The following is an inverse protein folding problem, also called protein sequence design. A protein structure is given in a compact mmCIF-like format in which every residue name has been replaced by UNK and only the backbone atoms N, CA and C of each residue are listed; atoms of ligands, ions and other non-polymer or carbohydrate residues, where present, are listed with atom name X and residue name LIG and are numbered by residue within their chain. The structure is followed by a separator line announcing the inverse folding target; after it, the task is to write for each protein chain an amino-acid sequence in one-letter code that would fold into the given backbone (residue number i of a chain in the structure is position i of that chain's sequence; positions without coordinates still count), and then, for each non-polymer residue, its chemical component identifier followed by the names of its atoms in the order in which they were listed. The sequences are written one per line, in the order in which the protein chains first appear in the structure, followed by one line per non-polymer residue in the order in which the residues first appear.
data_IF_919804421233
#
_entry.id   IF_919804421233
#
_cell.length_a   1.000
_cell.length_b   1.000
_cell.length_c   1.000
_cell.angle_alpha   90.00
_cell.angle_beta   90.00
_cell.angle_gamma   90.00
#
_symmetry.space_group_name_H-M   'P 1'
#
loop_
_entity.id
_entity.type
_entity.pdbx_description
1 polymer ?
#
# COMPACT_ATOMS: atom_id res chain seq x y z
N UNK A 1 -1.34 -29.14 -12.98
CA UNK A 1 -2.83 -29.34 -14.15
C UNK A 1 -2.97 -27.62 -14.23
N UNK A 2 -1.98 -26.58 -14.47
CA UNK A 2 -2.76 -25.13 -14.87
C UNK A 2 -3.28 -25.23 -16.21
N UNK A 3 -4.92 -25.22 -15.96
CA UNK A 3 -6.13 -24.88 -16.68
C UNK A 3 -5.67 -23.31 -17.55
N UNK A 4 -5.28 -23.46 -19.06
CA UNK A 4 -4.92 -22.41 -19.60
C UNK A 4 -6.13 -21.36 -19.30
N UNK A 5 -5.38 -20.84 -18.75
CA UNK A 5 -6.17 -19.33 -17.59
C UNK A 5 -5.88 -18.49 -19.13
N UNK A 6 -7.16 -17.50 -19.60
CA UNK A 6 -7.31 -16.45 -20.71
C UNK A 6 -6.47 -15.18 -20.04
N UNK A 7 -5.38 -14.47 -21.11
CA UNK A 7 -4.72 -13.97 -20.84
C UNK A 7 -5.22 -12.73 -19.90
N UNK A 8 -6.15 -12.68 -20.07
CA UNK A 8 -7.29 -11.31 -19.03
C UNK A 8 -6.87 -12.00 -17.68
N UNK A 9 -7.51 -13.17 -17.32
CA UNK A 9 -7.45 -13.46 -15.99
C UNK A 9 -5.30 -13.77 -15.46
N UNK A 10 -4.34 -13.78 -16.33
CA UNK A 10 -3.20 -13.97 -15.78
C UNK A 10 -2.57 -12.52 -15.72
N UNK A 11 -2.85 -11.57 -16.18
CA UNK A 11 -2.46 -9.71 -15.99
C UNK A 11 -3.46 -9.78 -15.09
N UNK A 12 -4.76 -9.66 -14.84
CA UNK A 12 -5.28 -9.30 -13.37
C UNK A 12 -4.89 -9.82 -12.12
N UNK A 13 -4.31 -11.69 -12.52
CA UNK A 13 -3.77 -11.95 -11.19
C UNK A 13 -1.88 -11.61 -10.48
N UNK A 14 -1.22 -11.21 -11.72
CA UNK A 14 0.13 -10.76 -11.80
C UNK A 14 -0.40 -9.29 -11.17
N UNK A 15 -0.93 -8.67 -11.59
CA UNK A 15 -0.91 -7.10 -11.30
C UNK A 15 -1.80 -6.85 -9.32
N UNK A 16 -2.92 -7.95 -9.64
CA UNK A 16 -3.22 -7.78 -7.94
C UNK A 16 -2.47 -8.48 -7.28
N UNK A 17 -1.88 -9.28 -7.52
CA UNK A 17 -0.39 -10.03 -6.70
C UNK A 17 0.78 -9.24 -5.98
N UNK A 18 1.33 -8.35 -7.27
CA UNK A 18 2.23 -7.33 -6.98
C UNK A 18 1.52 -6.42 -6.07
N UNK A 19 0.41 -5.62 -6.33
CA UNK A 19 -0.39 -4.40 -5.79
C UNK A 19 -0.47 -5.56 -4.33
N UNK A 20 -1.02 -6.82 -4.06
CA UNK A 20 -0.84 -6.84 -2.71
C UNK A 20 0.28 -7.52 -1.78
N UNK A 21 0.92 -7.64 -2.82
CA UNK A 21 2.39 -7.75 -1.72
C UNK A 21 3.15 -5.99 -1.51
N UNK A 22 2.71 -5.32 -2.50
CA UNK A 22 3.60 -3.95 -1.84
C UNK A 22 2.09 -3.50 -0.77
N UNK A 23 1.19 -3.70 -0.83
CA UNK A 23 0.03 -3.07 -0.26
C UNK A 23 0.42 -3.61 1.57
N UNK A 24 0.82 -5.12 1.37
CA UNK A 24 1.22 -5.87 2.97
C UNK A 24 2.86 -5.70 3.02
N UNK A 25 3.38 -5.44 2.28
CA UNK A 25 4.62 -4.59 2.98
C UNK A 25 4.23 -3.27 3.49
N UNK A 26 3.42 -2.44 2.78
CA UNK A 26 3.51 -1.29 3.47
C UNK A 26 2.81 -1.37 5.09
N UNK A 27 1.55 -2.25 5.14
CA UNK A 27 0.91 -3.05 6.58
C UNK A 27 1.87 -3.52 7.56
N UNK A 28 3.07 -4.16 7.34
CA UNK A 28 3.89 -4.47 8.10
C UNK A 28 4.86 -3.34 8.31
N UNK A 29 4.80 -2.33 7.88
CA UNK A 29 6.15 -1.75 7.84
C UNK A 29 4.82 -0.93 8.98
N UNK A 30 3.52 0.01 8.65
CA UNK A 30 2.56 0.48 9.82
C UNK A 30 3.03 0.02 10.97
N UNK A 31 2.60 -1.49 11.04
CA UNK A 31 2.59 -1.97 12.71
C UNK A 31 3.73 -2.00 13.22
N UNK A 32 4.78 -1.81 12.36
CA UNK A 32 6.40 -1.76 13.24
C UNK A 32 6.70 -0.39 13.44
N UNK A 33 6.18 0.13 12.54
CA UNK A 33 6.32 2.22 12.93
C UNK A 33 5.47 2.39 14.21
N UNK A 34 4.50 2.19 14.09
CA UNK A 34 3.40 2.76 15.16
C UNK A 34 3.60 1.99 16.63
N UNK A 35 3.85 0.88 16.42
CA UNK A 35 4.56 0.45 17.84
C UNK A 35 5.66 0.92 17.78
N UNK A 36 6.64 1.22 17.94
CA UNK A 36 7.90 2.28 17.91
C UNK A 36 7.86 3.73 18.41
N UNK A 37 6.44 4.15 17.32
CA UNK A 37 6.78 5.70 17.84
C UNK A 37 6.02 6.37 18.81
N UNK A 38 4.76 5.59 18.83
CA UNK A 38 3.84 5.90 20.37
C UNK A 38 4.40 5.25 21.67
N UNK A 39 5.28 4.48 21.42
CA UNK A 39 6.08 4.28 22.69
C UNK A 39 7.26 5.43 23.07
N UNK A 40 7.77 5.50 21.98
CA UNK A 40 9.09 6.52 22.56
C UNK A 40 8.62 8.57 22.22
N UNK A 41 7.38 8.36 21.58
CA UNK A 41 7.10 9.52 21.73
C UNK A 41 6.10 10.10 23.74
N UNK A 42 5.74 8.75 23.68
CA UNK A 42 5.24 8.74 25.15
C UNK A 42 6.44 8.82 26.77
N UNK A 43 7.41 8.23 26.10
CA UNK A 43 8.88 8.32 26.87
C UNK A 43 9.37 9.50 26.76
N UNK A 44 9.61 10.41 25.78
CA UNK A 44 10.02 11.90 25.59
C UNK A 44 8.71 12.71 26.28
N UNK A 45 7.73 12.91 26.56
CA UNK A 45 6.76 13.53 26.69
C UNK A 45 6.92 13.40 28.38
N UNK A 46 6.98 12.51 29.17
CA UNK A 46 6.88 12.00 30.72
C UNK A 46 8.31 12.26 31.11
N UNK A 47 9.59 12.40 30.21
CA UNK A 47 11.21 12.46 30.63
C UNK A 47 10.73 14.10 30.64
N UNK A 48 10.37 14.76 29.71
CA UNK A 48 9.86 15.98 29.47
C UNK A 48 9.12 17.16 30.96
N UNK A 49 8.22 16.41 31.16
CA UNK A 49 7.20 16.74 32.12
C UNK A 49 8.32 16.43 33.46
N UNK A 50 8.89 15.71 34.01
CA UNK A 50 9.18 14.82 34.74
C UNK A 50 10.87 16.22 34.78
N UNK A 51 11.29 16.57 34.17
CA UNK A 51 12.32 17.94 33.95
C UNK A 51 11.60 19.24 33.88
N UNK A 52 10.69 19.32 33.50
CA UNK A 52 9.91 20.57 33.35
C UNK A 52 9.21 21.01 35.20
N UNK A 53 8.84 19.79 36.13
CA UNK A 53 8.34 19.56 36.99
C UNK A 53 9.39 20.04 38.18
N UNK A 54 11.08 19.53 37.80
CA UNK A 54 12.41 19.52 38.41
C UNK A 54 12.32 21.13 39.01
N UNK A 55 11.91 21.66 38.37
CA UNK A 55 12.07 23.31 38.01
C UNK A 55 11.25 24.33 39.35
N UNK A 56 10.44 23.56 39.64
CA UNK A 56 9.30 23.97 41.01
C UNK A 56 10.48 23.47 42.18
N UNK A 57 11.46 22.47 42.38
CA UNK A 57 12.33 22.60 43.71
C UNK A 57 13.18 23.50 43.75
N UNK A 58 13.28 24.48 44.63
CA UNK A 58 14.60 25.65 44.86
C UNK A 58 15.21 24.60 46.03
N UNK A 59 16.75 24.52 45.77
CA UNK A 59 17.42 24.12 47.03
C UNK A 59 17.98 25.21 47.43
N UNK A 60 18.32 25.63 48.57
CA UNK A 60 18.45 26.50 49.35
C UNK A 60 19.16 25.80 50.66
N UNK A 61 20.27 26.20 50.82
CA UNK A 61 21.07 25.98 52.46
C UNK A 61 20.77 24.62 52.43
N UNK A 62 21.15 23.41 52.17
CA UNK A 62 20.80 22.33 52.51
C UNK A 62 19.44 21.66 52.53
N UNK A 63 18.79 22.14 52.08
CA UNK A 63 17.08 22.63 52.18
C UNK A 63 16.13 22.42 50.90
N UNK A 64 15.55 21.60 50.64
CA UNK A 64 14.28 22.22 49.17
C UNK A 64 13.05 22.77 49.56
N UNK A 65 12.85 23.47 48.82
CA UNK A 65 11.21 24.31 48.86
C UNK A 65 10.62 23.87 47.75
N UNK A 66 9.61 23.42 47.84
CA UNK A 66 8.67 23.33 47.24
C UNK A 66 7.85 24.59 46.78
N UNK A 67 7.29 25.08 45.41
CA UNK A 67 6.33 26.15 45.23
C UNK A 67 4.95 25.22 45.86
N UNK A 68 4.18 26.67 46.55
CA UNK A 68 2.75 26.44 46.45
C UNK A 68 1.75 26.34 45.81
N UNK A 69 2.19 26.52 44.19
CA UNK A 69 1.62 26.02 43.22
C UNK A 69 1.45 24.95 42.48
N UNK A 70 2.35 24.22 42.80
CA UNK A 70 2.52 23.03 42.41
C UNK A 70 1.40 21.68 41.90
N UNK A 71 1.45 22.00 41.03
CA UNK A 71 0.58 20.85 40.98
C UNK A 71 1.28 19.50 40.52
N UNK A 72 0.63 18.46 40.79
CA UNK A 72 1.17 16.84 40.67
C UNK A 72 0.42 15.93 39.78
N UNK A 73 -0.39 16.72 39.06
CA UNK A 73 -1.17 15.66 37.75
C UNK A 73 -0.77 17.20 36.86
N UNK A 74 -0.49 16.78 35.51
CA UNK A 74 -0.42 18.14 34.56
C UNK A 74 0.16 17.10 33.22
N UNK A 75 -1.02 18.01 32.13
CA UNK A 75 -0.93 17.01 30.68
C UNK A 75 -0.81 15.39 30.65
N UNK A 76 -1.47 15.09 31.69
CA UNK A 76 -1.99 13.01 32.26
C UNK A 76 -0.85 12.65 32.43
N UNK A 77 -0.03 13.46 33.28
CA UNK A 77 1.70 12.89 33.83
C UNK A 77 1.31 13.10 35.43
N UNK A 78 1.15 12.37 36.43
CA UNK A 78 1.24 12.25 37.94
C UNK A 78 2.63 12.71 38.30
N UNK A 79 2.93 13.49 39.30
CA UNK A 79 4.21 13.54 39.78
C UNK A 79 4.38 12.78 41.60
N UNK A 80 5.37 11.94 41.65
CA UNK A 80 5.73 11.73 42.97
C UNK A 80 6.36 11.87 43.23
N UNK A 81 6.79 12.33 44.71
CA UNK A 81 8.44 13.02 45.06
C UNK A 81 8.67 11.88 46.22
N UNK A 82 9.95 11.05 46.49
CA UNK A 82 10.24 10.27 47.21
C UNK A 82 11.14 10.55 47.80
N UNK A 83 11.56 10.42 49.23
CA UNK A 83 12.78 10.52 50.02
C UNK A 83 14.13 9.55 49.22
N UNK A 84 15.30 9.41 49.81
CA UNK A 84 16.37 9.03 49.66
C UNK A 84 16.36 6.74 49.90
N UNK A 85 15.10 6.78 50.88
CA UNK A 85 14.13 5.41 51.39
C UNK A 85 13.80 5.04 50.67
N UNK A 86 13.18 6.04 49.63
CA UNK A 86 12.12 5.06 48.55
C UNK A 86 10.57 5.26 49.52
N UNK A 87 10.43 6.49 50.36
CA UNK A 87 9.09 6.80 51.16
C UNK A 87 8.39 7.65 50.23
N UNK A 88 7.10 7.54 49.93
CA UNK A 88 6.79 9.18 49.14
C UNK A 88 6.45 10.13 50.15
N UNK A 89 6.78 11.05 49.60
CA UNK A 89 7.04 13.07 50.26
C UNK A 89 5.39 13.36 49.79
N UNK A 90 5.72 13.86 48.77
CA UNK A 90 4.46 14.24 48.35
C UNK A 90 3.37 13.70 46.89
N UNK A 91 2.62 13.72 45.98
CA UNK A 91 1.63 13.15 45.28
C UNK A 91 0.62 12.42 45.87
N UNK A 92 0.62 11.95 44.59
CA UNK A 92 -0.76 10.62 44.69
C UNK A 92 -0.23 10.12 43.43
N UNK A 93 -0.13 8.10 44.27
CA UNK A 93 0.29 7.10 42.89
C UNK A 93 -1.38 6.63 42.45
N UNK A 94 -1.16 6.66 41.11
CA UNK A 94 -2.68 6.46 40.56
C UNK A 94 -3.23 4.61 41.16
N UNK A 95 -4.50 4.38 41.67
CA UNK A 95 -5.15 3.18 42.60
C UNK A 95 -4.37 2.52 41.73
N UNK A 96 -4.29 1.57 40.56
CA UNK A 96 -4.24 0.34 40.01
C UNK A 96 -2.26 0.79 39.96
N UNK A 97 -1.65 1.54 40.48
CA UNK A 97 -0.18 1.42 40.05
C UNK A 97 0.42 0.48 41.46
N UNK A 98 1.80 -0.45 40.66
CA UNK A 98 2.02 -0.84 41.61
C UNK A 98 2.87 -0.29 42.90
N UNK A 99 2.39 -0.32 44.26
CA UNK A 99 3.21 0.53 44.99
C UNK A 99 4.31 -0.11 45.56
N UNK A 100 5.18 -0.75 45.21
CA UNK A 100 6.87 -1.51 45.74
C UNK A 100 7.12 -1.42 44.11
N UNK A 101 7.79 -0.12 43.79
CA UNK A 101 8.72 -0.04 42.40
C UNK A 101 9.65 0.25 42.84
N UNK A 102 10.97 -0.15 42.38
CA UNK A 102 12.07 0.74 42.25
C UNK A 102 12.25 1.18 41.43
N UNK A 103 13.10 2.29 42.23
CA UNK A 103 13.79 4.28 41.48
C UNK A 103 14.64 3.83 40.03
N UNK A 104 14.62 4.12 39.24
CA UNK A 104 15.87 3.86 38.41
C UNK A 104 15.76 5.11 37.74
N UNK A 105 16.95 5.68 38.39
CA UNK A 105 17.43 7.52 37.39
C UNK A 105 17.59 7.60 36.19
N UNK A 106 17.28 8.06 35.21
CA UNK A 106 17.44 8.67 33.87
C UNK A 106 16.53 7.58 32.85
N UNK A 107 15.98 6.38 33.33
CA UNK A 107 15.56 5.50 32.70
C UNK A 107 14.10 5.40 32.15
N UNK A 108 13.88 5.44 30.95
CA UNK A 108 11.86 5.24 31.06
C UNK A 108 11.48 3.87 30.78
N UNK A 109 10.38 3.16 31.43
CA UNK A 109 10.52 1.96 31.62
C UNK A 109 8.33 1.79 31.65
N UNK A 110 8.40 1.02 30.92
CA UNK A 110 7.31 0.69 31.00
C UNK A 110 6.76 -0.53 32.37
N UNK A 111 6.07 -0.08 32.90
CA UNK A 111 5.61 -1.61 34.39
C UNK A 111 4.28 -1.73 34.34
N UNK A 112 3.61 -2.71 34.27
CA UNK A 112 2.69 -3.42 33.86
C UNK A 112 2.21 -3.82 35.27
N UNK A 113 0.90 -3.80 35.76
CA UNK A 113 -0.09 -4.18 36.75
C UNK A 113 -1.28 -4.26 36.20
N UNK A 114 -1.58 -6.15 36.65
CA UNK A 114 -2.91 -6.14 36.10
C UNK A 114 -2.92 -6.26 34.71
N UNK A 115 -4.12 -5.16 34.21
CA UNK A 115 -4.37 -5.10 32.91
C UNK A 115 -3.79 -3.66 32.12
N UNK A 116 -3.12 -3.00 33.37
CA UNK A 116 -2.66 -1.74 33.11
C UNK A 116 -1.46 -1.58 33.03
N UNK A 117 -0.81 -0.44 31.78
CA UNK A 117 0.16 -0.58 31.98
C UNK A 117 0.69 1.17 32.05
N UNK A 118 2.18 1.47 32.27
CA UNK A 118 2.33 2.89 32.54
C UNK A 118 3.30 2.92 32.52
N UNK A 119 3.88 4.40 31.48
CA UNK A 119 5.19 4.58 31.56
C UNK A 119 5.66 5.22 32.78
N UNK A 120 6.67 4.89 33.08
CA UNK A 120 7.35 5.91 34.15
C UNK A 120 8.81 6.08 34.03
N UNK A 121 9.12 7.11 34.66
CA UNK A 121 10.45 8.46 34.43
C UNK A 121 10.69 8.66 35.64
N UNK A 122 12.61 8.37 36.22
CA UNK A 122 12.51 8.49 37.44
C UNK A 122 13.80 9.47 37.10
N UNK A 123 13.92 10.71 38.25
CA UNK A 123 14.63 11.80 38.16
C UNK A 123 15.44 12.06 39.32
N UNK A 124 16.59 11.94 39.52
CA UNK A 124 17.32 11.75 40.98
C UNK A 124 18.02 13.53 40.66
N UNK A 125 17.78 14.40 42.12
CA UNK A 125 18.33 15.29 42.86
C UNK A 125 18.77 15.12 43.93
N UNK A 126 19.91 15.58 43.63
CA UNK A 126 20.79 15.40 45.16
C UNK A 126 20.97 16.96 45.56
N UNK A 127 20.86 17.05 46.77
CA UNK A 127 20.84 18.27 48.23
C UNK A 127 21.80 18.07 49.19
N UNK A 128 22.22 19.17 49.49
CA UNK A 128 22.94 18.89 50.87
C UNK A 128 24.31 18.01 50.37
N UNK A 129 24.58 17.75 51.69
CA UNK A 129 25.82 16.56 51.97
C UNK A 129 25.29 15.32 52.22
N UNK A 130 25.09 14.65 50.95
CA UNK A 130 24.18 13.36 50.44
C UNK A 130 22.99 12.87 50.99
N UNK A 131 21.69 13.75 50.59
CA UNK A 131 20.38 13.66 50.68
C UNK A 131 20.61 13.46 49.47
N UNK A 132 18.75 12.90 48.97
CA UNK A 132 18.29 12.61 47.26
C UNK A 132 17.06 13.06 47.80
N UNK A 133 16.39 13.67 46.41
CA UNK A 133 15.04 13.05 45.89
C UNK A 133 14.96 12.62 44.93
N UNK A 134 14.03 12.06 44.90
CA UNK A 134 13.74 11.70 43.90
C UNK A 134 11.75 11.94 43.36
N UNK A 135 12.14 12.49 41.76
CA UNK A 135 11.09 13.02 40.76
C UNK A 135 10.44 11.51 40.61
N UNK A 136 8.62 10.75 40.18
CA UNK A 136 8.44 10.18 39.16
C UNK A 136 7.73 10.83 38.91
N UNK A 137 8.12 10.32 37.27
CA UNK A 137 6.48 10.87 36.58
C UNK A 137 6.01 9.51 35.95
N UNK A 138 4.43 9.45 36.55
CA UNK A 138 4.09 8.64 35.87
C UNK A 138 2.64 8.57 35.34
N UNK A 139 2.01 8.36 34.31
CA UNK A 139 1.73 8.09 32.30
C UNK A 139 0.89 6.97 32.27
N UNK A 140 -0.35 6.81 32.60
CA UNK A 140 -1.01 5.79 31.44
C UNK A 140 -0.75 5.60 29.91
N UNK A 141 -0.47 4.39 30.06
CA UNK A 141 -0.47 4.38 28.34
C UNK A 141 -1.66 3.32 27.71
N UNK A 142 -2.69 3.13 28.05
CA UNK A 142 -3.76 2.20 28.20
C UNK A 142 -4.59 3.45 26.72
N UNK A 143 -4.44 4.38 27.14
CA UNK A 143 -5.17 4.97 25.81
C UNK A 143 -4.83 4.82 24.66
N UNK A 144 -3.37 4.85 24.59
CA UNK A 144 -2.30 4.55 23.45
C UNK A 144 -2.45 3.56 22.87
N UNK A 145 -2.55 2.50 23.57
CA UNK A 145 -2.45 1.08 23.49
C UNK A 145 -3.88 0.31 22.57
N UNK A 146 -4.98 1.20 23.57
CA UNK A 146 -6.22 1.07 22.86
C UNK A 146 -6.38 1.41 21.35
N UNK A 147 -5.63 2.45 21.34
CA UNK A 147 -5.88 3.54 19.98
C UNK A 147 -4.72 2.60 18.71
N UNK A 148 -3.90 2.18 19.04
CA UNK A 148 -2.62 1.15 18.09
C UNK A 148 -3.54 -0.31 18.40
N UNK A 149 -3.94 -0.95 18.88
CA UNK A 149 -4.97 -2.53 18.77
C UNK A 149 -6.32 -2.43 18.08
N UNK A 150 -7.12 -1.20 18.28
CA UNK A 150 -8.36 -0.74 17.27
C UNK A 150 -7.22 -0.38 16.07
N UNK A 151 -6.57 0.38 15.39
CA UNK A 151 -5.95 0.85 14.29
C UNK A 151 -5.59 -0.09 13.40
N UNK A 152 -4.38 -1.20 14.33
CA UNK A 152 -4.16 -2.72 13.62
C UNK A 152 -5.39 -3.69 13.12
N UNK A 153 -6.17 -3.47 14.57
CA UNK A 153 -7.78 -4.53 13.76
C UNK A 153 -8.41 -3.76 12.53
N UNK A 154 -8.47 -2.51 12.72
CA UNK A 154 -9.31 -1.51 11.40
C UNK A 154 -8.42 -2.31 10.19
N UNK A 155 -7.06 -1.78 9.91
CA UNK A 155 -6.10 -2.04 8.67
C UNK A 155 -6.32 -3.63 8.45
N UNK A 156 -6.22 -4.31 9.13
CA UNK A 156 -6.45 -6.33 9.21
C UNK A 156 -7.73 -6.55 8.23
N UNK A 157 -9.10 -5.60 8.85
CA UNK A 157 -10.12 -5.61 8.05
C UNK A 157 -10.20 -4.69 6.94
N UNK A 158 -9.83 -3.66 6.18
CA UNK A 158 -9.84 -2.93 5.55
C UNK A 158 -8.54 -3.25 4.22
N UNK A 159 -7.52 -3.94 4.69
CA UNK A 159 -6.26 -4.74 3.39
C UNK A 159 -7.69 -5.35 2.85
N UNK A 160 -8.51 -6.21 2.77
CA UNK A 160 -8.95 -7.34 2.19
C UNK A 160 -9.98 -6.80 0.85
N UNK A 161 -10.46 -5.53 1.88
CA UNK A 161 -11.66 -5.00 0.95
C UNK A 161 -10.97 -4.16 -0.02
N UNK A 162 -8.97 -3.50 0.16
CA UNK A 162 -9.11 -2.90 -0.76
C UNK A 162 -8.19 -3.56 -1.69
N UNK A 163 -7.83 -4.37 -1.69
CA UNK A 163 -7.21 -5.55 -2.53
C UNK A 163 -8.39 -6.27 -3.36
N UNK A 164 -9.66 -6.15 -2.93
CA UNK A 164 -10.67 -6.45 -3.65
C UNK A 164 -11.50 -5.59 -4.62
N UNK A 165 -11.19 -4.29 -3.86
CA UNK A 165 -11.39 -2.99 -5.29
C UNK A 165 -10.51 -3.23 -6.24
N UNK A 166 -9.44 -3.33 -5.69
CA UNK A 166 -8.32 -2.71 -6.74
C UNK A 166 -8.35 -4.07 -7.93
N UNK A 167 -8.89 -5.18 -7.24
CA UNK A 167 -8.89 -6.82 -8.18
C UNK A 167 -10.20 -6.48 -9.33
N UNK A 168 -10.91 -5.98 -8.81
CA UNK A 168 -12.12 -5.33 -9.61
C UNK A 168 -12.16 -4.66 -10.53
N UNK A 169 -11.15 -3.43 -10.14
CA UNK A 169 -10.59 -2.31 -11.01
C UNK A 169 -10.11 -2.70 -11.96
N UNK A 170 -9.13 -3.23 -11.61
CA UNK A 170 -8.09 -3.99 -12.97
C UNK A 170 -8.51 -4.47 -13.60
N UNK A 171 -9.76 -6.16 -13.11
CA UNK A 171 -10.20 -6.53 -14.18
C UNK A 171 -11.48 -6.08 -15.59
N UNK A 172 -12.08 -4.64 -14.68
CA UNK A 172 -13.08 -4.42 -15.53
C UNK A 172 -11.92 -3.16 -16.58
N UNK A 173 -11.19 -2.65 -15.86
CA UNK A 173 -10.10 -1.79 -16.52
C UNK A 173 -9.47 -2.56 -18.41
N UNK A 174 -9.12 -3.92 -17.40
CA UNK A 174 -8.76 -5.22 -18.34
C UNK A 174 -9.37 -5.66 -19.75
N UNK A 175 -10.60 -5.89 -19.21
CA UNK A 175 -11.92 -6.16 -20.03
C UNK A 175 -12.51 -5.21 -20.68
N UNK A 176 -12.43 -3.79 -20.31
CA UNK A 176 -12.22 -2.77 -21.51
C UNK A 176 -11.13 -2.67 -22.46
N UNK A 177 -10.34 -2.45 -22.46
CA UNK A 177 -8.92 -2.83 -23.29
C UNK A 177 -8.71 -3.61 -24.03
N UNK A 178 -8.87 -4.74 -23.59
CA UNK A 178 -8.87 -5.95 -24.66
C UNK A 178 -10.55 -6.28 -25.13
N UNK A 179 -11.06 -5.84 -25.05
CA UNK A 179 -12.37 -5.61 -25.93
C UNK A 179 -12.43 -5.53 -27.39
N UNK A 180 -11.30 -4.25 -27.64
CA UNK A 180 -10.96 -3.24 -28.17
C UNK A 180 -10.21 -4.24 -29.24
N UNK A 181 -9.28 -5.07 -28.62
CA UNK A 181 -8.32 -6.08 -29.51
C UNK A 181 -9.12 -7.25 -30.01
N UNK A 182 -10.35 -8.00 -28.99
CA UNK A 182 -10.96 -8.71 -29.82
C UNK A 182 -12.08 -7.81 -30.90
N UNK A 183 -12.39 -7.11 -30.97
CA UNK A 183 -12.76 -6.69 -32.24
C UNK A 183 -12.34 -6.32 -33.70
N UNK A 184 -10.69 -5.90 -33.39
CA UNK A 184 -10.05 -6.32 -34.04
C UNK A 184 -9.69 -7.43 -34.90
N UNK A 185 -9.49 -8.46 -34.29
CA UNK A 185 -9.29 -10.10 -34.32
C UNK A 185 -10.76 -10.74 -35.27
N UNK A 186 -11.71 -10.21 -34.65
CA UNK A 186 -12.94 -10.58 -35.18
C UNK A 186 -13.63 -9.84 -36.95
N UNK A 187 -13.17 -8.66 -36.80
CA UNK A 187 -13.00 -7.84 -37.99
C UNK A 187 -11.93 -8.83 -39.23
N UNK A 188 -11.01 -8.68 -38.75
CA UNK A 188 -9.81 -9.69 -39.49
C UNK A 188 -10.12 -10.78 -39.82
N UNK A 189 -10.58 -11.56 -39.00
CA UNK A 189 -11.38 -13.00 -39.37
C UNK A 189 -12.45 -12.83 -40.26
N UNK A 190 -13.54 -12.22 -40.38
CA UNK A 190 -14.48 -11.85 -41.37
C UNK A 190 -13.98 -11.80 -42.58
N UNK A 191 -13.13 -10.26 -42.62
CA UNK A 191 -12.28 -10.23 -44.08
C UNK A 191 -11.48 -11.46 -44.27
N UNK A 192 -10.54 -12.20 -44.20
CA UNK A 192 -10.15 -13.35 -44.38
C UNK A 192 -10.93 -14.46 -44.96
N UNK A 193 -11.91 -14.83 -44.19
CA UNK A 193 -12.89 -15.85 -44.75
C UNK A 193 -14.10 -15.23 -45.18
N UNK A 194 -14.46 -14.19 -45.76
CA UNK A 194 -15.26 -13.90 -46.58
C UNK A 194 -14.85 -13.57 -48.05
N UNK A 195 -13.95 -13.85 -48.28
CA UNK A 195 -12.53 -13.19 -49.56
C UNK A 195 -13.13 -12.04 -50.21
N UNK A 196 -13.19 -11.28 -48.74
CA UNK A 196 -13.55 -9.33 -49.37
C UNK A 196 -12.51 -8.77 -48.87
N UNK A 197 -11.40 -8.79 -49.49
CA UNK A 197 -10.28 -8.10 -49.23
C UNK A 197 -10.81 -6.03 -49.94
N UNK A 198 -12.17 -5.93 -49.68
CA UNK A 198 -12.30 -4.74 -50.10
C UNK A 198 -12.74 -4.05 -49.29
N UNK A 199 -13.31 -4.79 -47.99
CA UNK A 199 -13.30 -4.74 -46.72
C UNK A 199 -11.97 -3.62 -46.02
N UNK A 200 -12.43 -2.45 -44.98
CA UNK A 200 -11.62 -2.04 -43.84
C UNK A 200 -11.52 -2.49 -42.99
N UNK A 201 -10.66 -2.55 -41.79
CA UNK A 201 -11.15 -2.02 -40.38
C UNK A 201 -11.16 -0.63 -40.50
N UNK A 202 -12.44 -0.73 -39.12
CA UNK A 202 -12.86 0.48 -38.42
C UNK A 202 -11.52 1.01 -37.40
N UNK A 203 -11.33 2.18 -37.85
CA UNK A 203 -9.86 2.70 -36.82
C UNK A 203 -10.44 3.22 -36.08
N UNK A 204 -9.63 2.70 -34.16
CA UNK A 204 -10.11 3.47 -33.43
C UNK A 204 -10.28 4.80 -33.23
N UNK A 205 -11.47 5.63 -32.30
CA UNK A 205 -11.15 6.97 -32.21
C UNK A 205 -10.44 7.89 -31.98
N UNK A 206 -9.50 7.57 -30.87
CA UNK A 206 -8.11 7.06 -30.64
C UNK A 206 -6.81 7.06 -31.52
N UNK A 207 -5.98 8.22 -31.33
CA UNK A 207 -4.87 7.40 -31.84
C UNK A 207 -3.69 6.69 -30.34
N UNK A 208 -3.81 5.71 -30.59
CA UNK A 208 -2.76 4.58 -30.25
C UNK A 208 -2.27 3.36 -30.76
N UNK A 209 -1.74 2.90 -30.03
CA UNK A 209 -1.29 1.55 -30.48
C UNK A 209 -2.08 0.93 -31.22
N UNK A 210 -3.50 0.50 -30.84
CA UNK A 210 -4.75 0.00 -31.65
C UNK A 210 -4.61 0.83 -32.82
N UNK A 211 -4.78 1.56 -32.62
CA UNK A 211 -5.17 2.71 -34.49
C UNK A 211 -3.96 2.27 -35.30
N UNK A 212 -2.76 2.28 -34.80
CA UNK A 212 -1.47 2.03 -35.35
C UNK A 212 -1.58 0.85 -35.82
N UNK A 213 -2.15 -0.50 -35.45
CA UNK A 213 -2.57 -1.75 -35.74
C UNK A 213 -3.21 -2.01 -36.67
N UNK A 214 -4.21 -1.01 -36.40
CA UNK A 214 -5.62 -1.39 -37.32
C UNK A 214 -4.90 -0.51 -38.36
N UNK A 215 -4.59 0.66 -38.94
CA UNK A 215 -3.76 1.08 -40.09
C UNK A 215 -2.62 0.24 -41.07
N UNK A 216 -1.85 -0.20 -40.21
CA UNK A 216 -1.14 -1.07 -40.99
C UNK A 216 -1.92 -2.74 -41.27
N UNK A 217 -2.46 -2.99 -40.85
CA UNK A 217 -3.82 -3.99 -41.75
C UNK A 217 -4.59 -3.81 -42.23
N UNK A 218 -4.80 -2.52 -42.58
CA UNK A 218 -5.56 -2.17 -43.75
C UNK A 218 -4.53 -1.79 -44.87
N UNK A 219 -3.64 -1.52 -44.92
CA UNK A 219 -2.28 -1.21 -45.40
C UNK A 219 -1.82 -2.47 -46.26
N UNK A 220 -1.99 -4.13 -45.05
CA UNK A 220 -1.72 -5.08 -46.14
C UNK A 220 -2.76 -5.61 -46.20
N UNK A 221 -4.28 -5.21 -46.16
CA UNK A 221 -5.38 -5.71 -46.93
C UNK A 221 -5.14 -5.09 -48.54
N UNK A 222 -4.76 -3.87 -48.32
CA UNK A 222 -4.49 -3.00 -49.70
C UNK A 222 -3.92 -3.73 -50.73
N UNK A 223 -2.51 -3.88 -50.05
CA UNK A 223 -1.44 -4.63 -50.84
C UNK A 223 -2.01 -6.34 -52.11
N UNK A 224 -2.80 -7.10 -50.56
CA UNK A 224 -3.31 -8.17 -50.74
C UNK A 224 -4.40 -7.87 -52.27
N UNK A 225 -5.41 -7.18 -51.81
CA UNK A 225 -6.02 -6.83 -52.89
C UNK A 225 -5.21 -6.34 -54.61
N UNK A 226 -4.44 -5.28 -54.37
CA UNK A 226 -3.73 -5.48 -55.52
C UNK A 226 -3.32 -6.75 -56.04
N UNK A 227 -2.07 -7.36 -55.55
CA UNK A 227 -2.15 -8.61 -55.42
C UNK A 227 -2.90 -9.52 -56.22
N UNK A 228 -4.04 -9.73 -55.84
CA UNK A 228 -5.19 -10.77 -56.01
C UNK A 228 -5.99 -10.27 -57.43
N UNK A 229 -6.20 -9.06 -57.64
CA UNK A 229 -6.56 -8.36 -58.52
C UNK A 229 -5.65 -8.35 -60.12
N UNK A 230 -4.15 -8.41 -60.02
CA UNK A 230 -3.27 -8.55 -61.16
C UNK A 230 -3.46 -10.03 -61.38
N UNK A 231 -3.63 -11.17 -59.98
CA UNK A 231 -3.41 -12.34 -60.67
C UNK A 231 -4.57 -12.72 -61.07
N UNK A 232 -5.97 -12.47 -61.25
CA UNK A 232 -7.34 -12.38 -62.01
C UNK A 232 -7.01 -12.00 -62.95
N UNK A 233 -6.67 -10.96 -63.16
CA UNK A 233 -6.32 -10.37 -64.53
C UNK A 233 -5.28 -11.47 -65.44
N UNK A 234 -3.99 -11.74 -64.54
CA UNK A 234 -3.14 -12.61 -65.63
C UNK A 234 -3.44 -13.63 -65.59
N UNK A 235 -4.51 -14.50 -64.71
CA UNK A 235 -5.26 -15.67 -65.50
C UNK A 235 -6.20 -15.84 -66.69
N UNK A 236 -7.47 -14.47 -66.51
CA UNK A 236 -7.72 -14.22 -67.57
C UNK A 236 -7.21 -13.68 -68.97
N UNK A 237 -5.87 -13.18 -68.96
CA UNK A 237 -5.23 -12.78 -70.50
C UNK A 237 -4.51 -13.95 -70.80
N UNK A 238 -3.96 -14.89 -69.88
CA UNK A 238 -3.55 -16.24 -70.31
C UNK A 238 -4.10 -17.66 -70.76
N UNK A 239 -5.74 -17.28 -70.24
CA UNK A 239 -6.84 -18.05 -70.93
C UNK A 239 -7.46 -17.51 -71.81
N UNK A 240 -7.62 -16.51 -71.95
CA UNK A 240 -7.60 -16.04 -73.54
C UNK A 240 -6.57 -16.33 -74.52
N UNK A 241 -5.40 -16.00 -74.34
CA UNK A 241 -4.29 -16.43 -75.06
C UNK A 241 -4.03 -18.18 -75.48
N UNK A 242 -4.45 -18.72 -74.21
CA UNK A 242 -4.12 -20.26 -75.00
C UNK A 242 -5.66 -20.72 -75.43
N UNK A 243 -7.14 -20.38 -75.48
CA UNK A 243 -7.96 -20.40 -76.20
C UNK A 243 -7.91 -20.98 -77.39
N UNK A 244 -6.98 -19.75 -78.10
CA UNK A 244 -6.70 -19.59 -79.81
C UNK A 244 -5.85 -20.72 -80.02
N UNK A 245 -4.55 -20.91 -79.19
CA UNK A 245 -3.70 -22.52 -79.97
C UNK A 245 -4.68 -23.74 -79.71
N UNK A 246 -5.72 -23.75 -78.64
CA UNK A 246 -5.93 -25.13 -78.21
C UNK A 246 -7.19 -25.03 -79.45
N UNK A 247 -8.04 -24.17 -79.58
CA UNK A 247 -9.19 -24.34 -80.62
C UNK A 247 -8.48 -24.09 -82.04
N UNK A 248 -7.17 -23.68 -82.28
CA UNK A 248 -6.49 -24.35 -83.91
C UNK A 248 -6.14 -25.54 -83.59
N UNK A 249 -5.57 -26.06 -82.58
CA UNK A 249 -5.25 -27.75 -82.34
C UNK A 249 -6.77 -28.68 -82.55
N UNK A 250 -7.73 -28.05 -82.01
CA UNK A 250 -9.14 -29.17 -81.92
C UNK A 250 -9.32 -29.28 -83.76
N UNK A 251 -9.26 -28.05 -83.93
CA UNK A 251 -10.06 -28.00 -85.37
C UNK A 251 -9.11 -28.60 -86.67
N UNK A 252 -7.66 -28.92 -86.08
CA UNK A 252 -6.60 -29.72 -86.96
C UNK A 252 -7.04 -31.01 -86.71
N UNK A 253 -7.57 -31.39 -85.34
CA UNK A 253 -7.56 -32.87 -85.48
C UNK A 253 -9.24 -33.54 -85.65
N UNK A 254 -9.84 -32.55 -85.87
CA UNK A 254 -10.68 -32.78 -86.43
C UNK A 254 -11.24 -33.40 -88.39
N UNK A 255 -10.11 -32.92 -89.13
CA UNK A 255 -9.83 -33.11 -89.79
C UNK A 255 -9.28 -34.50 -90.34
#
# INVERSE_FOLDING_TARGET
MMKQMTIKKKVTLWYTGIIALILGMVLVFMFYFVDKVGISATEEEVSAAVTGFSANFQFQDGTYYLSEDTQFYQDGVMFCVYDDNGKLLYGTMPEKFPKQTILKSHTPRVITSGSSKWMVYDSVHTYGKNKAIWIRGITSIHAIEVFMTTSQKMMIVLYPVFILLIAMTVYFMLKRALKQVDLICDQVENISYGKDLTKRLSLPKVRDELYELSHKFNQMFERLEESFEKEQQFTADVSHELRTPVTVIISQCEY
#
